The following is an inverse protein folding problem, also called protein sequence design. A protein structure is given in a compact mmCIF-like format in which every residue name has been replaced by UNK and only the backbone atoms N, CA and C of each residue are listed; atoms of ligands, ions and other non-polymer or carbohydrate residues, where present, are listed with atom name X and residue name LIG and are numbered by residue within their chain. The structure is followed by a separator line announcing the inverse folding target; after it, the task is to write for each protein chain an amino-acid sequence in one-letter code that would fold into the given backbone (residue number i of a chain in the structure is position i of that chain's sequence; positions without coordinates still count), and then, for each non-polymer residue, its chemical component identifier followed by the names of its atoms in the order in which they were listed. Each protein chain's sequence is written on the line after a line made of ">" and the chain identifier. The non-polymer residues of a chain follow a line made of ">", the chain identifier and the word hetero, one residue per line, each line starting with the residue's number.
data_IF_034228022034
#
_entry.id   IF_034228022034
#
_cell.length_a   1.000
_cell.length_b   1.000
_cell.length_c   1.000
_cell.angle_alpha   90.00
_cell.angle_beta   90.00
_cell.angle_gamma   90.00
#
_symmetry.space_group_name_H-M   'P 1'
#
loop_
_entity.id
_entity.type
_entity.pdbx_description
1 polymer ?
#
# COMPACT_ATOMS: atom_id res chain seq x y z
N UNK A 1 -24.27 16.93 33.89
CA UNK A 1 -23.24 18.27 33.98
C UNK A 1 -22.10 17.52 33.60
N UNK A 2 -21.50 18.23 32.78
CA UNK A 2 -19.82 17.82 32.10
C UNK A 2 -19.12 18.12 33.10
N UNK A 3 -18.43 17.24 33.57
CA UNK A 3 -17.00 17.71 34.39
C UNK A 3 -16.28 18.26 33.99
N UNK A 4 -15.35 19.60 34.23
CA UNK A 4 -13.93 20.12 34.00
C UNK A 4 -13.29 19.95 33.28
N UNK A 5 -12.93 18.26 33.44
CA UNK A 5 -12.06 18.01 32.70
C UNK A 5 -12.69 17.37 30.92
N UNK A 6 -13.65 17.30 31.08
CA UNK A 6 -14.28 17.01 29.46
C UNK A 6 -14.73 18.57 28.80
N UNK A 7 -14.88 19.22 29.65
CA UNK A 7 -14.77 20.65 28.96
C UNK A 7 -13.41 21.23 28.41
N UNK A 8 -12.44 20.87 29.58
CA UNK A 8 -10.83 21.28 28.74
C UNK A 8 -10.71 20.30 27.69
N UNK A 9 -11.16 19.17 27.78
CA UNK A 9 -10.84 18.19 26.30
C UNK A 9 -11.65 18.84 25.30
N UNK A 10 -12.45 19.38 25.27
CA UNK A 10 -13.31 20.14 24.05
C UNK A 10 -12.80 20.57 23.66
N UNK A 11 -12.21 21.79 24.45
CA UNK A 11 -11.49 23.29 24.17
C UNK A 11 -10.12 22.83 23.52
N UNK A 12 -9.81 21.92 24.10
CA UNK A 12 -8.45 21.35 23.02
C UNK A 12 -8.42 20.94 21.76
N UNK A 13 -9.87 20.04 22.04
CA UNK A 13 -10.42 19.32 20.58
C UNK A 13 -10.52 20.52 19.55
N UNK A 14 -11.91 21.45 19.98
CA UNK A 14 -11.78 22.66 19.32
C UNK A 14 -10.35 23.63 18.58
N UNK A 15 -9.80 23.79 19.86
CA UNK A 15 -8.49 24.23 19.14
C UNK A 15 -7.51 24.02 18.34
N UNK A 16 -7.15 22.56 18.59
CA UNK A 16 -6.60 21.25 17.58
C UNK A 16 -7.42 21.38 16.42
N UNK A 17 -8.68 21.62 16.00
CA UNK A 17 -9.35 21.63 14.69
C UNK A 17 -9.19 22.77 14.07
N UNK A 18 -9.40 24.32 14.83
CA UNK A 18 -9.21 25.22 14.52
C UNK A 18 -7.89 25.73 13.90
N UNK A 19 -6.56 25.91 14.62
CA UNK A 19 -4.96 25.78 13.89
C UNK A 19 -5.09 24.72 12.95
N UNK A 20 -5.76 23.93 12.12
CA UNK A 20 -5.68 22.75 11.36
C UNK A 20 -6.60 23.44 10.67
N UNK A 21 -7.64 24.19 10.67
CA UNK A 21 -8.43 24.65 9.69
C UNK A 21 -7.44 25.71 9.18
N UNK A 22 -7.03 26.63 10.52
CA UNK A 22 -5.98 27.87 9.99
C UNK A 22 -5.00 27.59 9.57
N UNK A 23 -4.43 26.77 9.65
CA UNK A 23 -2.99 26.18 8.83
C UNK A 23 -3.23 25.54 7.21
N UNK A 24 -4.44 24.92 7.03
CA UNK A 24 -4.70 24.72 5.93
C UNK A 24 -5.07 25.31 5.19
N UNK A 25 -6.11 26.82 5.16
CA UNK A 25 -6.21 28.25 4.51
C UNK A 25 -5.04 28.89 4.00
N UNK A 26 -3.83 28.92 5.17
CA UNK A 26 -3.08 29.92 5.04
C UNK A 26 -1.85 28.96 3.92
N UNK A 27 -1.78 27.36 4.48
CA UNK A 27 -0.92 26.91 3.01
C UNK A 27 -1.49 26.23 1.79
N UNK A 28 -2.99 26.53 1.70
CA UNK A 28 -3.50 25.78 0.92
C UNK A 28 -3.21 26.27 -0.75
N UNK A 29 -2.50 27.31 -0.73
CA UNK A 29 -1.94 27.79 -2.09
C UNK A 29 -0.60 27.31 -2.06
N UNK A 30 0.18 26.95 -1.52
CA UNK A 30 1.50 26.39 -1.95
C UNK A 30 1.50 24.85 -1.55
N UNK A 31 0.52 23.91 -0.76
CA UNK A 31 0.12 22.85 -0.99
C UNK A 31 0.32 22.06 -2.30
N UNK A 32 1.19 21.03 -2.81
CA UNK A 32 1.06 20.32 -3.91
C UNK A 32 0.28 19.30 -3.81
N UNK A 33 -0.91 18.73 -3.93
CA UNK A 33 -1.17 17.37 -4.19
C UNK A 33 -1.32 16.67 -5.25
N UNK A 34 -1.21 15.48 -5.36
CA UNK A 34 -1.69 14.68 -6.25
C UNK A 34 -2.58 14.75 -7.00
N UNK A 35 -3.76 15.24 -6.45
CA UNK A 35 -5.31 15.89 -6.89
C UNK A 35 -5.26 17.18 -7.44
N UNK A 36 -4.71 17.98 -7.10
CA UNK A 36 -4.16 19.41 -8.32
C UNK A 36 -3.71 19.25 -9.38
N UNK A 37 -2.50 18.23 -8.97
CA UNK A 37 -1.25 17.87 -10.18
C UNK A 37 -2.09 17.07 -11.50
N UNK A 38 -3.09 16.05 -10.68
CA UNK A 38 -4.57 15.43 -11.78
C UNK A 38 -5.15 16.73 -12.53
N UNK A 39 -5.59 17.82 -12.36
CA UNK A 39 -6.50 18.46 -12.71
C UNK A 39 -5.83 19.51 -13.33
N UNK A 40 -4.49 19.83 -13.27
CA UNK A 40 -3.56 20.87 -14.10
C UNK A 40 -3.05 20.07 -15.41
N UNK A 41 -3.23 18.82 -14.88
CA UNK A 41 -2.63 17.31 -16.67
C UNK A 41 -3.76 17.43 -17.06
N UNK A 42 -5.04 17.69 -16.83
CA UNK A 42 -6.00 17.27 -17.28
C UNK A 42 -6.69 18.84 -18.41
N UNK A 43 -6.23 19.53 -17.51
CA UNK A 43 -6.50 21.04 -18.43
C UNK A 43 -5.49 21.76 -19.33
N UNK A 44 -4.17 20.60 -19.29
CA UNK A 44 -3.49 20.99 -19.97
C UNK A 44 -3.82 20.22 -21.69
N UNK A 45 -4.10 21.13 -22.49
CA UNK A 45 -4.28 20.60 -24.18
C UNK A 45 -3.48 19.99 -24.80
N UNK A 46 -2.01 19.84 -24.51
CA UNK A 46 -0.81 19.22 -24.77
C UNK A 46 -0.73 18.01 -24.10
N UNK A 47 -1.00 17.87 -22.99
CA UNK A 47 -0.85 16.69 -22.65
C UNK A 47 -1.69 15.52 -22.78
N UNK A 48 -1.75 14.91 -23.80
CA UNK A 48 -2.84 13.71 -24.18
C UNK A 48 -2.62 13.02 -23.26
N UNK A 49 -1.80 12.32 -23.25
CA UNK A 49 -1.30 10.98 -22.25
C UNK A 49 -0.44 11.48 -20.36
N UNK A 50 -0.90 11.05 -19.49
CA UNK A 50 0.02 11.18 -18.51
C UNK A 50 -0.41 9.70 -17.21
N UNK A 51 0.85 9.66 -16.80
CA UNK A 51 0.44 8.63 -15.09
C UNK A 51 0.82 8.95 -14.14
N UNK A 52 0.03 9.50 -13.32
CA UNK A 52 0.25 9.65 -11.60
C UNK A 52 0.54 8.53 -10.87
N UNK A 53 1.96 8.14 -10.22
CA UNK A 53 1.92 6.69 -9.12
C UNK A 53 2.85 7.62 -7.82
N UNK A 54 1.90 6.63 -7.10
CA UNK A 54 2.88 7.06 -5.60
C UNK A 54 3.38 5.63 -5.26
N UNK A 55 4.33 5.71 -4.17
CA UNK A 55 4.85 4.65 -3.52
C UNK A 55 3.58 3.94 -2.26
N UNK A 56 3.11 3.12 -2.51
CA UNK A 56 2.37 2.24 -0.94
C UNK A 56 3.70 1.79 -0.42
N UNK A 57 3.19 1.90 1.39
CA UNK A 57 4.29 1.23 1.96
C UNK A 57 4.00 -0.18 1.91
N UNK A 58 5.29 -0.99 1.91
CA UNK A 58 5.38 -2.54 1.78
C UNK A 58 4.51 -2.91 2.79
N UNK A 59 3.82 -2.36 3.85
CA UNK A 59 2.80 -2.70 4.91
C UNK A 59 1.89 -3.03 4.91
N UNK A 60 1.20 -2.75 3.51
CA UNK A 60 -0.07 -2.90 2.58
C UNK A 60 0.00 -4.40 2.43
N UNK A 61 1.20 -4.90 1.98
CA UNK A 61 1.31 -6.22 2.00
C UNK A 61 0.62 -7.40 3.18
N UNK A 62 0.39 -6.69 4.06
CA UNK A 62 0.23 -7.24 5.47
C UNK A 62 -1.04 -7.89 5.51
N UNK A 63 -2.01 -7.23 4.28
CA UNK A 63 -3.61 -7.12 4.22
C UNK A 63 -4.21 -8.96 4.31
N UNK A 64 -3.49 -9.78 4.24
CA UNK A 64 -3.87 -11.37 4.49
C UNK A 64 -3.88 -11.70 5.76
N UNK A 65 -2.95 -11.13 6.96
CA UNK A 65 -2.54 -10.98 8.45
C UNK A 65 -4.23 -10.25 8.82
N UNK A 66 -4.37 -8.99 8.57
CA UNK A 66 -5.15 -8.25 8.79
C UNK A 66 -6.70 -8.66 8.58
N UNK A 67 -7.15 -9.57 7.53
CA UNK A 67 -8.48 -10.02 7.07
C UNK A 67 -8.31 -11.40 7.70
N UNK A 68 -7.25 -11.53 8.46
CA UNK A 68 -7.27 -13.49 9.35
C UNK A 68 -7.60 -12.42 10.65
N UNK A 69 -7.04 -11.71 11.36
CA UNK A 69 -7.43 -10.94 12.27
C UNK A 69 -8.66 -10.48 12.80
N UNK A 70 -9.24 -9.92 11.33
CA UNK A 70 -10.75 -9.00 11.11
C UNK A 70 -11.64 -10.51 11.51
N UNK A 71 -11.52 -11.89 10.77
CA UNK A 71 -12.55 -12.77 10.93
C UNK A 71 -12.19 -13.72 12.36
N UNK A 72 -10.95 -13.83 12.71
CA UNK A 72 -10.87 -14.20 14.04
C UNK A 72 -11.52 -13.22 15.04
N UNK A 73 -11.22 -11.92 14.80
CA UNK A 73 -12.26 -10.91 15.90
C UNK A 73 -13.37 -10.85 15.58
N UNK A 74 -14.46 -11.23 14.49
CA UNK A 74 -15.62 -11.59 14.50
C UNK A 74 -15.83 -12.82 14.80
N UNK A 75 -15.33 -14.16 14.75
CA UNK A 75 -15.12 -15.75 15.45
C UNK A 75 -15.45 -15.54 17.14
N UNK A 76 -14.16 -14.95 17.64
CA UNK A 76 -14.22 -14.37 19.27
C UNK A 76 -15.48 -13.79 19.53
N UNK A 77 -15.76 -12.99 18.98
CA UNK A 77 -16.91 -12.07 19.66
C UNK A 77 -18.55 -13.12 19.41
N UNK A 78 -18.30 -13.87 18.25
CA UNK A 78 -19.23 -14.64 18.29
C UNK A 78 -19.22 -15.68 19.28
N UNK A 79 -17.92 -16.55 19.55
CA UNK A 79 -18.12 -17.35 21.17
C UNK A 79 -18.32 -16.52 22.49
N UNK A 80 -17.76 -15.60 22.32
CA UNK A 80 -17.95 -14.96 23.64
C UNK A 80 -19.75 -14.36 23.75
N UNK A 81 -20.19 -14.11 22.64
CA UNK A 81 -22.09 -14.21 22.50
C UNK A 81 -22.32 -15.47 22.45
N UNK A 82 -22.04 -16.68 22.37
CA UNK A 82 -22.91 -17.65 22.90
C UNK A 82 -23.21 -18.27 21.97
N UNK A 83 -22.92 -17.87 20.20
CA UNK A 83 -23.69 -17.57 19.20
C UNK A 83 -24.02 -19.30 18.68
N UNK A 84 -24.45 -20.09 19.29
CA UNK A 84 -24.79 -21.38 18.30
C UNK A 84 -23.14 -21.87 18.08
N UNK A 85 -23.07 -22.46 17.40
CA UNK A 85 -22.00 -23.89 16.99
C UNK A 85 -20.34 -22.78 17.10
N UNK A 86 -20.62 -21.69 17.34
CA UNK A 86 -19.45 -20.86 17.86
C UNK A 86 -18.67 -20.97 18.67
N UNK A 87 -19.83 -20.95 20.05
CA UNK A 87 -19.79 -21.08 21.13
C UNK A 87 -18.37 -22.63 21.96
N UNK A 88 -18.76 -23.49 21.23
CA UNK A 88 -17.67 -25.01 21.19
C UNK A 88 -15.84 -24.63 20.41
N UNK A 89 -16.43 -23.71 19.91
CA UNK A 89 -14.86 -23.51 19.26
C UNK A 89 -13.88 -23.15 19.85
N UNK A 90 -12.51 -23.65 20.37
CA UNK A 90 -11.50 -24.25 21.15
C UNK A 90 -10.45 -22.18 20.98
N UNK A 91 -10.09 -21.11 21.48
CA UNK A 91 -9.73 -20.10 21.24
C UNK A 91 -8.20 -20.35 20.60
N UNK A 92 -7.82 -21.17 21.38
CA UNK A 92 -6.49 -21.60 20.66
C UNK A 92 -6.30 -22.06 19.50
N UNK A 93 -7.53 -22.64 18.88
CA UNK A 93 -7.33 -23.20 17.38
C UNK A 93 -7.25 -22.20 16.68
N UNK A 94 -8.52 -20.69 17.25
CA UNK A 94 -8.16 -19.78 16.46
C UNK A 94 -6.71 -19.12 16.62
N UNK A 95 -6.21 -19.17 17.59
CA UNK A 95 -5.29 -18.49 17.59
C UNK A 95 -3.82 -19.27 16.54
N UNK A 96 -3.65 -19.80 16.71
CA UNK A 96 -2.61 -21.15 15.85
C UNK A 96 -3.34 -20.94 14.34
N UNK A 97 -4.42 -20.81 14.39
CA UNK A 97 -4.33 -20.60 12.67
C UNK A 97 -3.96 -19.23 11.86
N UNK A 98 -4.54 -18.09 12.90
CA UNK A 98 -4.35 -16.51 12.64
C UNK A 98 -2.94 -16.52 12.69
N UNK A 99 -1.52 -17.24 13.79
CA UNK A 99 -0.65 -17.23 13.92
C UNK A 99 0.41 -17.87 12.28
N UNK A 100 -0.22 -19.18 12.51
CA UNK A 100 0.43 -19.64 10.86
C UNK A 100 0.08 -18.47 9.45
N UNK A 101 -1.13 -18.05 9.73
CA UNK A 101 -1.50 -17.28 8.86
C UNK A 101 -0.50 -15.78 9.03
N UNK A 102 -0.19 -15.33 9.90
CA UNK A 102 0.92 -14.39 10.31
C UNK A 102 2.16 -14.44 9.95
N UNK A 103 2.64 -15.69 10.05
CA UNK A 103 3.72 -16.26 10.34
C UNK A 103 4.21 -16.60 8.62
N UNK A 104 3.26 -17.35 7.75
CA UNK A 104 3.79 -17.39 5.90
C UNK A 104 3.83 -16.21 5.85
N UNK A 105 2.97 -15.12 5.96
CA UNK A 105 2.45 -13.38 5.19
C UNK A 105 4.20 -12.94 5.76
N UNK A 106 4.37 -13.01 7.27
CA UNK A 106 5.63 -12.36 7.36
C UNK A 106 6.97 -12.63 6.24
N UNK A 107 7.19 -14.07 6.25
CA UNK A 107 8.36 -14.89 6.23
C UNK A 107 8.30 -14.55 4.52
N UNK A 108 6.92 -14.71 4.08
CA UNK A 108 6.92 -14.22 2.20
C UNK A 108 7.26 -12.74 1.95
N UNK A 109 6.92 -11.90 2.83
CA UNK A 109 7.05 -10.35 2.61
C UNK A 109 8.77 -10.27 3.43
N UNK A 110 9.36 -10.56 4.19
CA UNK A 110 10.43 -10.27 4.69
C UNK A 110 11.69 -10.76 3.62
N UNK A 111 11.30 -12.28 3.06
CA UNK A 111 12.59 -12.79 2.33
C UNK A 111 12.10 -12.59 0.71
N UNK A 112 11.21 -12.10 0.32
CA UNK A 112 10.67 -11.43 -0.83
C UNK A 112 10.53 -13.10 -1.65
N UNK A 113 10.11 -14.11 -1.19
CA UNK A 113 9.93 -15.24 -1.50
C UNK A 113 8.82 -15.61 -2.54
N UNK A 114 9.65 -15.86 -4.18
CA UNK A 114 8.48 -16.07 -5.59
C UNK A 114 7.96 -17.40 -5.12
N UNK A 115 7.26 -17.51 -5.68
CA UNK A 115 6.37 -18.44 -5.98
C UNK A 115 6.65 -20.08 -5.70
N UNK A 116 7.59 -19.61 -6.40
CA UNK A 116 8.44 -21.28 -7.03
C UNK A 116 8.75 -21.90 -5.77
N UNK A 117 9.80 -21.15 -5.05
CA UNK A 117 10.04 -21.46 -3.62
C UNK A 117 8.79 -21.91 -2.46
N UNK A 118 8.12 -20.57 -2.52
CA UNK A 118 6.89 -21.20 -1.75
C UNK A 118 6.21 -22.36 -2.14
N UNK A 119 5.85 -22.67 -3.54
CA UNK A 119 5.27 -23.74 -3.78
C UNK A 119 6.38 -25.57 -3.37
N UNK A 120 7.80 -25.18 -3.36
CA UNK A 120 8.65 -26.20 -3.17
C UNK A 120 8.55 -26.28 -1.92
N UNK A 121 8.52 -24.81 -1.03
CA UNK A 121 8.72 -25.29 0.65
C UNK A 121 7.33 -25.87 0.84
N UNK A 122 6.10 -25.59 0.75
CA UNK A 122 4.49 -26.34 0.58
C UNK A 122 4.84 -27.71 0.86
N UNK A 123 5.19 -28.50 -0.52
CA UNK A 123 5.36 -29.37 -1.09
C UNK A 123 6.40 -30.33 -0.03
N UNK A 124 7.57 -29.86 0.57
CA UNK A 124 8.54 -29.95 1.15
C UNK A 124 7.84 -30.42 3.08
N UNK A 125 7.08 -29.27 3.43
CA UNK A 125 6.60 -29.69 4.40
C UNK A 125 5.46 -30.51 4.43
N UNK A 126 4.66 -30.43 3.23
CA UNK A 126 3.84 -31.74 3.53
C UNK A 126 4.71 -33.18 3.40
N UNK A 127 5.42 -33.17 2.60
CA UNK A 127 6.32 -34.90 2.11
C UNK A 127 6.98 -34.58 3.93
N UNK A 128 7.44 -34.17 4.57
CA UNK A 128 7.82 -34.25 6.28
C UNK A 128 6.69 -34.43 6.60
N UNK A 129 5.55 -34.19 6.92
CA UNK A 129 4.21 -34.34 7.88
C UNK A 129 3.89 -35.56 7.20
N UNK A 130 3.51 -36.27 6.28
CA UNK A 130 3.42 -37.47 5.74
C UNK A 130 4.28 -38.41 5.92
N UNK A 131 5.87 -38.41 6.46
CA UNK A 131 6.70 -38.95 6.79
C UNK A 131 6.48 -39.05 8.27
N UNK A 132 6.93 -38.22 8.72
CA UNK A 132 6.07 -37.89 10.63
C UNK A 132 5.12 -38.75 10.82
N UNK A 133 3.91 -38.48 9.94
CA UNK A 133 2.99 -39.81 10.01
C UNK A 133 2.64 -40.71 9.93
N UNK A 134 3.54 -41.90 8.82
CA UNK A 134 4.18 -43.19 8.64
C UNK A 134 4.91 -43.79 9.73
N UNK A 135 5.62 -42.62 10.01
CA UNK A 135 6.60 -42.95 11.50
C UNK A 135 5.84 -42.60 12.92
N UNK A 136 4.82 -42.67 13.05
CA UNK A 136 4.16 -42.71 14.07
C UNK A 136 4.38 -41.32 14.68
N UNK A 137 5.41 -40.46 14.11
CA UNK A 137 5.64 -39.12 15.21
C UNK A 137 5.06 -38.16 15.77
N UNK A 138 3.86 -37.83 14.51
CA UNK A 138 2.74 -36.92 14.07
C UNK A 138 2.22 -36.15 15.47
N UNK A 139 1.94 -37.24 16.84
CA UNK A 139 1.06 -37.13 17.79
C UNK A 139 2.48 -36.35 18.92
N UNK A 140 4.17 -36.52 18.53
CA UNK A 140 4.84 -36.15 19.59
C UNK A 140 5.78 -35.48 19.23
N UNK A 141 5.48 -35.06 17.85
CA UNK A 141 5.69 -33.35 17.24
C UNK A 141 4.62 -32.64 17.52
N UNK A 142 2.98 -32.60 17.47
CA UNK A 142 2.48 -31.75 18.00
C UNK A 142 2.13 -31.27 19.55
N UNK A 143 2.58 -31.74 20.24
CA UNK A 143 2.77 -32.26 21.64
C UNK A 143 4.32 -31.11 21.82
N UNK A 144 4.63 -30.91 20.91
CA UNK A 144 5.54 -29.82 21.27
C UNK A 144 5.27 -28.35 21.27
N UNK A 145 4.37 -28.51 20.48
CA UNK A 145 3.31 -27.01 20.08
C UNK A 145 2.23 -26.58 20.83
N UNK A 146 2.15 -27.79 21.67
CA UNK A 146 0.99 -27.87 22.89
C UNK A 146 1.40 -26.61 23.72
N UNK A 147 2.19 -26.02 24.36
CA UNK A 147 2.35 -25.03 24.85
C UNK A 147 2.61 -23.53 24.25
N UNK A 148 2.91 -23.57 23.00
CA UNK A 148 2.41 -22.10 22.14
C UNK A 148 0.81 -22.32 21.80
N UNK A 149 0.12 -22.38 22.99
CA UNK A 149 -1.53 -21.80 22.38
C UNK A 149 -1.39 -20.63 22.20
N UNK A 150 -1.60 -19.88 21.86
CA UNK A 150 -1.81 -18.23 21.22
C UNK A 150 -3.30 -17.96 21.60
N UNK A 151 -3.67 -17.68 22.77
CA UNK A 151 -5.03 -16.90 23.00
C UNK A 151 -5.16 -15.55 22.46
N UNK A 152 -5.79 -14.71 22.01
CA UNK A 152 -6.09 -13.42 21.92
C UNK A 152 -7.76 -13.42 22.20
N UNK A 153 -7.73 -11.91 22.80
CA UNK A 153 -9.24 -11.80 22.56
C UNK A 153 -9.79 -11.54 21.47
N UNK A 154 -11.10 -11.26 21.23
CA UNK A 154 -11.95 -10.51 20.46
C UNK A 154 -11.06 -9.43 19.96
N UNK A 155 -11.11 -8.49 21.01
CA UNK A 155 -10.56 -7.44 20.99
C UNK A 155 -9.24 -7.13 20.27
N UNK A 156 -8.35 -8.03 21.05
CA UNK A 156 -7.14 -8.19 20.69
C UNK A 156 -7.00 -7.97 19.39
N UNK A 157 -7.55 -8.73 18.22
CA UNK A 157 -7.71 -9.00 17.00
C UNK A 157 -7.91 -8.02 16.39
N UNK A 158 -9.13 -7.43 16.73
CA UNK A 158 -9.72 -6.31 16.09
C UNK A 158 -8.64 -4.92 16.62
N UNK A 159 -7.98 -5.04 17.42
CA UNK A 159 -6.39 -4.06 17.37
C UNK A 159 -5.69 -3.86 16.83
N UNK A 160 -5.46 -5.18 15.93
CA UNK A 160 -4.18 -5.65 15.04
C UNK A 160 -4.94 -4.98 13.58
N UNK A 161 -6.34 -5.53 13.19
CA UNK A 161 -6.81 -4.97 12.43
C UNK A 161 -6.87 -3.41 12.30
N UNK A 162 -7.16 -2.86 13.29
CA UNK A 162 -7.28 -1.53 13.20
C UNK A 162 -6.00 -0.97 12.41
N UNK A 163 -5.13 -1.02 13.42
CA UNK A 163 -3.64 -0.58 13.48
C UNK A 163 -2.91 -1.01 11.95
N UNK A 164 -3.47 -2.11 11.58
CA UNK A 164 -3.09 -2.06 9.92
C UNK A 164 -3.90 -1.08 9.16
N UNK A 165 -5.17 -1.19 9.23
CA UNK A 165 -5.61 0.04 8.37
C UNK A 165 -5.39 1.25 8.37
N UNK A 166 -5.22 1.12 9.70
CA UNK A 166 -4.60 3.10 9.78
C UNK A 166 -3.05 3.05 8.99
N UNK A 167 -2.12 2.33 9.13
CA UNK A 167 -0.83 2.10 8.30
C UNK A 167 -0.75 2.35 7.14
N UNK A 168 -2.26 1.64 6.25
CA UNK A 168 -2.68 1.55 4.97
C UNK A 168 -3.17 3.18 4.47
N UNK A 169 -4.36 3.39 5.58
CA UNK A 169 -4.59 4.65 5.50
C UNK A 169 -3.39 5.75 5.51
N UNK A 170 -2.55 5.55 6.46
CA UNK A 170 -1.50 6.78 6.33
C UNK A 170 -0.67 6.65 5.16
N UNK A 171 0.02 5.29 4.63
CA UNK A 171 0.74 5.08 3.48
C UNK A 171 -0.26 5.57 2.15
N UNK A 172 -1.30 5.88 2.40
CA UNK A 172 -2.29 6.42 1.06
C UNK A 172 -2.00 8.18 1.06
N UNK A 173 -2.44 8.43 2.68
CA UNK A 173 -1.93 9.88 2.88
C UNK A 173 -0.99 10.84 2.15
N UNK A 174 0.13 9.86 2.93
CA UNK A 174 1.58 10.40 2.05
C UNK A 174 1.35 9.76 0.71
N UNK A 175 0.96 9.40 -0.10
CA UNK A 175 0.95 9.08 -1.97
C UNK A 175 0.04 10.47 -2.18
N UNK A 176 -0.57 11.22 -0.80
CA UNK A 176 -0.84 12.46 -2.07
C UNK A 176 -0.20 14.07 -1.78
N UNK A 177 1.00 13.71 -1.02
CA UNK A 177 2.34 14.31 -1.14
C UNK A 177 3.29 14.04 -1.91
N UNK A 178 3.84 12.77 -2.26
CA UNK A 178 4.79 11.90 -2.46
C UNK A 178 4.67 11.21 -3.37
N UNK A 179 4.49 11.62 -4.33
CA UNK A 179 3.87 10.76 -6.29
C UNK A 179 5.25 11.59 -7.29
N UNK A 180 5.08 10.53 -8.32
CA UNK A 180 5.90 10.51 -9.57
C UNK A 180 4.76 10.75 -10.43
N UNK A 181 4.72 12.01 -11.61
CA UNK A 181 4.32 11.88 -12.38
C UNK A 181 5.09 11.73 -14.02
N UNK A 182 4.51 11.04 -14.68
CA UNK A 182 5.01 10.58 -15.88
C UNK A 182 4.08 11.33 -16.95
N UNK A 183 5.14 12.03 -18.13
CA UNK A 183 4.38 12.87 -19.13
C UNK A 183 5.44 12.69 -20.36
N UNK A 184 4.87 12.29 -21.76
CA UNK A 184 5.83 11.93 -22.89
C UNK A 184 7.24 12.61 -22.97
N UNK A 185 7.26 13.71 -22.49
CA UNK A 185 8.47 14.53 -22.30
C UNK A 185 9.73 14.62 -21.08
N UNK A 186 8.58 14.39 -20.02
CA UNK A 186 9.10 14.54 -18.49
C UNK A 186 8.65 13.94 -17.64
N UNK A 187 9.46 13.60 -16.69
CA UNK A 187 9.31 12.82 -15.53
C UNK A 187 9.15 13.94 -14.49
N UNK A 188 8.04 14.17 -13.43
CA UNK A 188 8.05 15.35 -12.25
C UNK A 188 8.39 14.45 -11.28
N UNK A 189 8.94 14.20 -10.16
CA UNK A 189 8.99 13.48 -8.70
C UNK A 189 8.96 14.74 -7.48
N UNK A 190 7.76 14.73 -7.20
CA UNK A 190 7.01 15.06 -5.71
C UNK A 190 7.76 14.37 -4.76
N UNK A 191 8.50 15.48 -3.85
CA UNK A 191 8.56 14.94 -2.52
C UNK A 191 8.32 15.81 -1.37
N UNK A 192 7.06 15.60 -0.84
CA UNK A 192 6.49 16.96 -0.06
C UNK A 192 5.30 17.55 -0.37
N UNK A 193 4.80 18.65 0.40
CA UNK A 193 3.42 19.07 0.45
C UNK A 193 4.02 20.14 -0.47
N UNK A 194 4.77 21.28 -0.29
CA UNK A 194 5.53 22.56 -0.19
C UNK A 194 6.52 22.32 -1.13
N UNK A 195 7.32 21.80 -1.78
CA UNK A 195 9.02 21.38 -2.47
C UNK A 195 8.33 21.47 -3.68
N UNK A 196 9.41 22.42 -4.63
CA UNK A 196 8.92 22.18 -5.64
C UNK A 196 9.33 20.47 -6.33
N UNK A 197 8.37 20.27 -6.99
CA UNK A 197 9.15 18.98 -7.68
C UNK A 197 9.79 18.83 -9.03
N UNK A 198 10.88 17.46 -8.53
CA UNK A 198 11.95 17.76 -9.76
C UNK A 198 11.67 17.32 -11.07
N UNK A 199 12.10 18.00 -12.28
CA UNK A 199 11.82 17.55 -13.74
C UNK A 199 13.21 16.91 -13.87
N UNK A 200 12.46 15.53 -14.40
CA UNK A 200 13.97 14.62 -15.16
C UNK A 200 13.22 14.75 -16.60
N UNK A 201 14.15 14.68 -17.56
CA UNK A 201 14.01 14.32 -18.77
C UNK A 201 13.49 13.04 -19.47
N UNK A 202 12.98 12.48 -20.37
CA UNK A 202 12.35 11.63 -21.27
C UNK A 202 14.04 10.86 -21.03
N UNK A 203 15.13 11.07 -21.63
CA UNK A 203 16.02 10.69 -21.69
C UNK A 203 17.09 10.59 -20.96
N UNK A 204 17.20 10.64 -19.63
CA UNK A 204 17.65 10.45 -18.55
C UNK A 204 17.15 10.13 -17.52
N UNK A 205 15.99 8.77 -17.81
CA UNK A 205 15.97 7.61 -16.85
C UNK A 205 15.23 6.87 -17.84
N UNK A 206 15.33 5.61 -17.65
CA UNK A 206 14.62 4.30 -17.60
C UNK A 206 14.02 3.66 -16.54
N UNK A 207 12.84 2.97 -17.38
CA UNK A 207 11.62 2.09 -15.95
C UNK A 207 11.22 0.87 -16.42
N UNK A 208 11.48 -0.22 -15.25
CA UNK A 208 11.48 -1.50 -15.51
C UNK A 208 10.19 -1.95 -14.23
N UNK A 209 9.56 -2.89 -15.05
CA UNK A 209 8.33 -3.19 -13.85
C UNK A 209 8.67 -4.32 -13.69
N UNK A 210 8.84 -4.98 -12.36
CA UNK A 210 9.09 -5.99 -11.29
C UNK A 210 7.95 -6.19 -10.86
N UNK A 211 7.76 -7.73 -10.73
CA UNK A 211 6.44 -8.22 -10.38
C UNK A 211 7.22 -9.62 -9.78
N UNK A 212 7.82 -10.21 -9.79
CA UNK A 212 8.24 -11.36 -9.06
C UNK A 212 8.30 -11.57 -7.70
N UNK A 213 7.78 -10.75 -6.81
CA UNK A 213 7.26 -11.24 -5.51
C UNK A 213 5.55 -12.00 -5.37
N UNK A 214 5.54 -13.17 -4.81
CA UNK A 214 4.14 -13.51 -4.74
C UNK A 214 2.77 -12.55 -4.24
N UNK A 215 2.97 -12.04 -3.08
CA UNK A 215 2.01 -11.36 -2.52
C UNK A 215 1.97 -9.76 -3.02
N UNK A 216 3.00 -9.77 -3.72
CA UNK A 216 2.37 -8.44 -4.66
C UNK A 216 1.82 -8.33 -5.88
N UNK A 217 1.96 -10.07 -6.44
CA UNK A 217 0.85 -10.10 -7.37
C UNK A 217 -0.26 -10.55 -6.99
N UNK A 218 -0.72 -11.31 -5.44
CA UNK A 218 -1.69 -11.75 -5.20
C UNK A 218 -2.89 -10.42 -5.11
N UNK A 219 -1.87 -9.65 -4.74
CA UNK A 219 -2.78 -8.48 -4.38
C UNK A 219 -2.88 -7.47 -5.37
N UNK A 220 -2.27 -7.65 -6.10
CA UNK A 220 -2.36 -7.19 -7.50
C UNK A 220 -1.30 -6.13 -7.18
N UNK A 221 -0.49 -5.96 -6.78
CA UNK A 221 0.77 -4.83 -6.57
C UNK A 221 2.05 -5.51 -7.75
N UNK A 222 3.15 -4.88 -7.72
CA UNK A 222 3.97 -4.83 -8.00
C UNK A 222 5.16 -3.35 -8.21
N UNK A 223 6.37 -3.51 -8.46
CA UNK A 223 7.35 -2.88 -8.70
C UNK A 223 7.42 -2.16 -9.65
N UNK A 224 7.33 -0.77 -9.73
CA UNK A 224 7.84 -0.07 -10.94
C UNK A 224 9.71 0.33 -10.78
N UNK A 225 10.28 -0.04 -10.74
CA UNK A 225 11.92 0.67 -10.58
C UNK A 225 12.75 1.86 -12.00
N UNK A 226 13.19 2.74 -11.24
CA UNK A 226 12.96 4.00 -12.36
C UNK A 226 14.57 4.15 -11.77
N UNK A 227 15.57 4.23 -12.90
CA UNK A 227 16.98 3.75 -12.79
C UNK A 227 17.28 5.15 -13.47
N UNK A 228 17.80 6.01 -13.43
CA UNK A 228 18.42 7.49 -13.80
C UNK A 228 19.90 7.12 -14.75
N UNK A 229 20.12 8.03 -15.42
CA UNK A 229 21.42 7.85 -16.37
C UNK A 229 23.03 8.32 -15.53
N UNK A 230 22.04 9.32 -14.76
CA UNK A 230 23.47 9.84 -13.63
C UNK A 230 23.85 8.75 -12.37
N UNK A 231 24.92 8.25 -12.27
CA UNK A 231 25.12 7.15 -11.73
C UNK A 231 25.26 7.32 -10.48
N UNK A 232 25.46 8.06 -10.00
CA UNK A 232 25.10 8.96 -8.53
C UNK A 232 24.39 8.78 -8.09
N UNK A 233 23.07 8.65 -8.60
CA UNK A 233 21.62 8.93 -8.28
C UNK A 233 21.21 7.33 -8.01
N UNK A 234 20.66 7.06 -6.96
CA UNK A 234 20.26 5.96 -6.31
C UNK A 234 18.91 5.63 -7.13
N UNK A 235 18.31 4.09 -7.93
CA UNK A 235 17.20 3.99 -8.21
C UNK A 235 16.17 4.39 -7.22
N UNK A 236 15.44 4.46 -7.69
CA UNK A 236 13.77 5.36 -7.56
C UNK A 236 12.86 2.96 -7.76
N UNK A 237 12.47 2.70 -6.28
CA UNK A 237 11.26 1.66 -6.33
C UNK A 237 10.12 1.71 -5.77
N UNK A 238 8.94 1.79 -6.42
CA UNK A 238 7.73 2.13 -6.28
C UNK A 238 6.78 1.30 -6.67
N UNK A 239 6.25 0.76 -5.13
CA UNK A 239 5.63 -0.29 -5.28
C UNK A 239 4.05 0.88 -5.54
N UNK A 240 3.25 -0.33 -6.64
CA UNK A 240 2.17 0.52 -7.11
C UNK A 240 0.66 -0.40 -7.17
N UNK A 241 -0.32 -0.45 -6.80
CA UNK A 241 -1.44 -1.22 -6.76
C UNK A 241 -1.79 -1.04 -8.55
N UNK A 242 -2.49 -2.22 -8.79
CA UNK A 242 -3.03 -2.16 -10.25
C UNK A 242 -1.54 -2.54 -11.47
N UNK A 243 -0.58 -2.93 -10.79
CA UNK A 243 0.52 -2.58 -11.81
C UNK A 243 0.49 -2.84 -12.83
N UNK A 244 0.33 -4.26 -13.78
CA UNK A 244 -0.45 -4.19 -14.91
C UNK A 244 -0.62 -3.05 -15.56
N UNK A 245 -2.20 -2.23 -15.17
CA UNK A 245 -2.62 -1.06 -15.97
C UNK A 245 -1.83 -0.03 -16.04
N UNK A 246 -1.00 0.14 -15.02
CA UNK A 246 -0.18 1.30 -15.02
C UNK A 246 1.01 1.01 -15.43
N UNK A 247 1.11 -0.24 -15.56
CA UNK A 247 2.59 -0.55 -16.97
C UNK A 247 2.54 -0.71 -18.20
N UNK A 248 0.89 -0.62 -18.99
CA UNK A 248 0.62 -0.72 -19.81
C UNK A 248 0.82 1.18 -20.56
N UNK A 249 -0.25 1.79 -19.12
CA UNK A 249 -0.47 3.21 -19.46
C UNK A 249 0.81 3.74 -19.53
N UNK A 250 1.76 3.52 -18.30
CA UNK A 250 3.48 3.96 -18.33
C UNK A 250 3.94 3.56 -20.00
N UNK A 251 4.02 2.72 -20.44
CA UNK A 251 4.62 2.33 -22.09
C UNK A 251 4.08 3.32 -23.09
N UNK A 252 2.65 2.89 -22.88
CA UNK A 252 1.76 4.34 -23.64
C UNK A 252 2.37 5.47 -23.56
N UNK A 253 2.71 6.02 -22.56
CA UNK A 253 2.95 7.70 -22.53
C UNK A 253 4.05 7.47 -22.92
N UNK A 254 5.52 6.57 -22.88
CA UNK A 254 6.47 6.78 -22.91
C UNK A 254 6.53 6.36 -24.55
N UNK A 255 5.12 5.80 -25.13
CA UNK A 255 5.48 6.00 -26.89
C UNK A 255 5.30 6.98 -27.40
N UNK A 256 4.60 8.47 -26.66
CA UNK A 256 4.51 9.21 -27.28
C UNK A 256 5.11 10.63 -27.23
N UNK A 257 5.38 10.98 -28.54
CA UNK A 257 6.18 12.97 -28.02
C UNK A 257 4.80 13.50 -28.19
N UNK A 258 5.13 14.56 -27.04
CA UNK A 258 3.95 15.42 -26.71
C UNK A 258 5.32 16.59 -28.29
N UNK A 259 4.92 17.35 -29.32
CA UNK A 259 5.38 18.09 -30.03
C UNK A 259 4.24 19.22 -29.29
N UNK A 260 5.45 20.33 -28.75
CA UNK A 260 4.83 21.90 -28.85
C UNK A 260 4.44 22.44 -30.05
N UNK A 261 2.72 22.57 -29.96
CA UNK A 261 2.40 23.45 -32.19
C UNK A 261 3.39 24.80 -31.17
N UNK A 262 3.87 25.21 -31.73
CA UNK A 262 3.77 26.73 -31.75
C UNK A 262 2.52 27.48 -31.98
N UNK A 263 1.74 28.54 -31.41
CA UNK A 263 1.05 29.04 -31.19
C UNK A 263 1.18 29.61 -32.13
N UNK A 264 -0.07 29.46 -33.16
CA UNK A 264 -0.44 30.00 -34.28
C UNK A 264 -0.26 31.79 -34.25
N UNK A 265 -0.17 32.79 -34.76
CA UNK A 265 -0.06 34.13 -34.51
C UNK A 265 -1.74 33.97 -35.02
N UNK A 266 -2.27 35.12 -34.05
CA UNK A 266 -3.76 35.54 -34.38
C UNK A 266 -4.01 35.82 -35.72
N UNK A 267 -4.67 35.46 -36.99
CA UNK A 267 -5.01 36.13 -38.57
C UNK A 267 -4.71 37.27 -38.16
N UNK A 268 -3.63 38.28 -39.17
CA UNK A 268 -3.94 39.55 -39.16
C UNK A 268 -5.40 40.01 -39.45
N UNK A 269 -5.79 41.01 -39.31
CA UNK A 269 -7.09 41.70 -39.22
C UNK A 269 -7.64 41.89 -40.52
N UNK A 270 -8.62 41.27 -41.69
CA UNK A 270 -9.19 41.47 -42.40
C UNK A 270 -8.77 42.63 -43.17
N UNK A 271 -8.51 43.34 -44.62
CA UNK A 271 -8.43 44.76 -45.24
C UNK A 271 -9.54 45.22 -45.22
N UNK A 272 -9.95 46.39 -44.34
CA UNK A 272 -11.32 47.12 -44.78
C UNK A 272 -11.70 47.43 -46.23
#
# INVERSE_FOLDING_TARGET
>A
MWTSNKMIALYILLGVLGATVAAWLLLRKTVRTRLRMTKTLNDDPDINDWLIIFNWSTKVLYVPTMAASLCASVLMFMKESEWGVFSTINPSVIGGIWFVIFLINYLVEEYNISIKILLISLVSVGFVFLWLNLVGWVPAFLRLFKHLALEISGTGYLLVTLIGLLTIGISWFKGLFYYVTVTPNYMNIQEGPTETGEQIGREDYNSRIDTSDFLERLLGFGRIVITFKEKSRTPMILLVWRVRSKAQRLEKVRAKLAVDHPVQPPPPPLPA
#
